data_IF_903972352828
#
_entry.id   IF_903972352828
#
_cell.length_a   1.000
_cell.length_b   1.000
_cell.length_c   1.000
_cell.angle_alpha   90.00
_cell.angle_beta   90.00
_cell.angle_gamma   90.00
#
_symmetry.space_group_name_H-M   'P 1'
#
loop_
_entity.id
_entity.type
_entity.pdbx_description
1 polymer ?
#
# COMPACT_ATOMS: atom_id res chain seq x y z
N UNK A 1 -25.44 -10.08 34.88
CA UNK A 1 -24.24 -9.94 33.48
C UNK A 1 -23.08 -10.63 33.84
N UNK A 2 -22.61 -11.34 33.11
CA UNK A 2 -21.62 -11.81 32.88
C UNK A 2 -20.52 -11.04 32.79
N UNK A 3 -19.00 -11.09 32.93
CA UNK A 3 -17.93 -10.54 32.36
C UNK A 3 -16.63 -11.01 31.96
N UNK A 4 -16.60 -10.99 30.93
CA UNK A 4 -15.53 -12.23 30.48
C UNK A 4 -14.27 -11.75 29.55
N UNK A 5 -13.07 -11.93 30.15
CA UNK A 5 -11.92 -11.20 29.08
C UNK A 5 -10.97 -12.42 29.01
N UNK A 6 -10.13 -12.35 27.57
CA UNK A 6 -9.46 -13.15 27.22
C UNK A 6 -8.11 -12.74 27.83
N UNK A 7 -6.91 -13.94 28.02
CA UNK A 7 -5.59 -13.60 28.41
C UNK A 7 -4.69 -14.20 28.35
N UNK A 8 -3.87 -14.04 27.31
CA UNK A 8 -2.68 -14.82 27.09
C UNK A 8 -1.87 -15.51 28.48
N UNK A 9 -1.89 -14.44 28.83
CA UNK A 9 -1.01 -14.79 30.62
C UNK A 9 -1.96 -14.95 31.63
N UNK A 10 -1.97 -16.06 32.41
CA UNK A 10 -2.13 -15.95 33.74
C UNK A 10 -2.69 -14.63 34.72
N UNK A 11 -3.53 -14.77 34.97
CA UNK A 11 -4.01 -13.44 35.73
C UNK A 11 -3.58 -13.58 37.11
N UNK A 12 -2.89 -12.21 37.73
CA UNK A 12 -2.35 -12.61 39.08
C UNK A 12 -3.28 -11.84 40.30
N UNK A 13 -3.48 -12.35 41.02
CA UNK A 13 -4.88 -12.10 42.41
C UNK A 13 -4.97 -10.72 42.47
N UNK A 14 -3.67 -9.61 42.18
CA UNK A 14 -4.06 -8.87 42.38
C UNK A 14 -5.29 -8.24 41.13
N UNK A 15 -4.66 -8.63 39.80
CA UNK A 15 -5.69 -7.94 38.82
C UNK A 15 -6.96 -8.63 38.79
N UNK A 16 -7.13 -10.38 39.53
CA UNK A 16 -8.41 -10.47 39.56
C UNK A 16 -9.19 -9.77 40.47
N UNK A 17 -8.75 -9.17 41.64
CA UNK A 17 -9.18 -8.91 42.83
C UNK A 17 -9.74 -7.23 42.47
N UNK A 18 -8.90 -6.27 41.53
CA UNK A 18 -8.81 -5.21 40.75
C UNK A 18 -9.75 -5.02 40.22
N UNK A 19 -10.36 -6.51 39.00
CA UNK A 19 -11.22 -6.79 38.22
C UNK A 19 -12.62 -6.74 39.19
N UNK A 20 -12.44 -7.59 40.14
CA UNK A 20 -13.55 -8.06 41.03
C UNK A 20 -14.36 -6.70 41.86
N UNK A 21 -13.54 -6.02 41.81
CA UNK A 21 -13.90 -4.74 42.99
C UNK A 21 -14.18 -3.22 41.91
N UNK A 22 -13.25 -2.94 41.00
CA UNK A 22 -13.58 -1.42 40.00
C UNK A 22 -14.55 -2.12 38.72
N UNK A 23 -16.01 -2.01 39.37
CA UNK A 23 -17.02 -1.61 37.57
C UNK A 23 -15.99 -0.94 36.31
N UNK A 24 -15.80 0.60 36.82
CA UNK A 24 -14.99 1.12 35.01
C UNK A 24 -14.13 0.45 35.10
N UNK A 25 -13.48 -0.54 35.54
CA UNK A 25 -12.64 -1.13 35.14
C UNK A 25 -12.71 -2.55 33.98
N UNK A 26 -13.79 -3.03 34.70
CA UNK A 26 -14.63 -3.88 34.04
C UNK A 26 -15.15 -3.83 32.78
N UNK A 27 -15.73 -2.49 32.76
CA UNK A 27 -16.59 -2.14 32.01
C UNK A 27 -15.92 -1.70 30.67
N UNK A 28 -14.45 -1.14 30.49
CA UNK A 28 -13.23 -1.01 29.32
C UNK A 28 -12.55 -2.21 29.15
N UNK A 29 -12.45 -2.78 30.29
CA UNK A 29 -11.45 -4.36 29.95
C UNK A 29 -12.01 -5.66 29.25
N UNK A 30 -13.26 -5.89 29.52
CA UNK A 30 -14.34 -7.12 29.57
C UNK A 30 -15.53 -6.75 29.00
N UNK A 31 -16.57 -7.92 28.45
CA UNK A 31 -16.83 -8.02 27.51
C UNK A 31 -17.88 -8.50 28.49
N UNK A 32 -19.13 -7.35 28.37
CA UNK A 32 -20.52 -7.91 29.35
C UNK A 32 -21.30 -8.84 28.03
N UNK A 33 -21.74 -10.22 28.93
CA UNK A 33 -22.79 -10.90 28.84
C UNK A 33 -23.89 -11.26 29.54
N UNK A 34 -24.69 -10.42 28.86
CA UNK A 34 -26.25 -10.95 29.69
C UNK A 34 -26.96 -12.43 29.66
N UNK A 35 -26.32 -13.07 30.40
CA UNK A 35 -26.56 -14.61 30.46
C UNK A 35 -28.05 -14.59 30.73
N UNK A 36 -28.89 -14.28 31.52
CA UNK A 36 -30.21 -14.66 31.37
C UNK A 36 -31.01 -14.14 30.52
N UNK A 37 -30.52 -12.85 29.35
CA UNK A 37 -30.95 -13.20 27.92
C UNK A 37 -30.95 -13.91 27.06
N UNK A 38 -29.20 -14.29 27.40
CA UNK A 38 -29.07 -15.22 26.18
C UNK A 38 -29.56 -16.93 26.35
N UNK A 39 -29.91 -16.91 27.58
CA UNK A 39 -30.72 -18.06 28.00
C UNK A 39 -32.39 -18.36 27.37
N UNK A 40 -33.01 -17.14 27.24
CA UNK A 40 -33.52 -17.37 26.88
C UNK A 40 -34.15 -16.93 25.08
N UNK A 41 -33.20 -16.21 24.60
CA UNK A 41 -32.93 -15.71 23.15
C UNK A 41 -32.09 -16.59 22.12
N UNK A 42 -31.29 -17.06 23.14
CA UNK A 42 -30.34 -17.85 22.31
C UNK A 42 -29.56 -16.94 21.07
N UNK A 43 -29.27 -15.39 21.78
CA UNK A 43 -28.90 -14.19 20.82
C UNK A 43 -28.68 -13.11 21.35
N UNK A 44 -27.22 -13.25 21.69
CA UNK A 44 -26.69 -11.52 22.29
C UNK A 44 -25.21 -11.50 21.21
N UNK A 45 -25.07 -10.15 21.11
CA UNK A 45 -24.20 -9.83 20.30
C UNK A 45 -22.85 -10.39 20.91
N UNK A 46 -22.37 -10.64 19.52
CA UNK A 46 -20.81 -11.73 19.40
C UNK A 46 -21.08 -12.60 20.34
N UNK A 47 -22.09 -13.32 19.80
CA UNK A 47 -22.29 -14.79 20.38
C UNK A 47 -22.81 -15.42 19.67
N UNK A 48 -22.65 -16.96 19.44
CA UNK A 48 -23.34 -18.01 18.61
C UNK A 48 -23.19 -18.88 19.88
N UNK A 49 -24.07 -20.01 19.24
CA UNK A 49 -24.56 -21.14 19.64
C UNK A 49 -23.29 -22.43 19.04
N UNK A 50 -22.63 -23.58 19.67
CA UNK A 50 -21.35 -24.13 19.72
C UNK A 50 -21.76 -24.69 18.11
N UNK A 51 -22.75 -25.30 17.89
CA UNK A 51 -23.03 -26.07 16.66
C UNK A 51 -23.13 -25.25 15.23
N UNK A 52 -23.00 -23.55 15.25
CA UNK A 52 -22.94 -23.15 14.47
C UNK A 52 -21.31 -22.34 14.03
N UNK A 53 -20.47 -23.04 14.78
CA UNK A 53 -19.04 -22.44 15.09
C UNK A 53 -18.22 -22.01 13.45
N UNK A 54 -18.34 -23.22 13.05
CA UNK A 54 -18.06 -23.04 11.41
C UNK A 54 -18.77 -22.29 10.48
N UNK A 55 -19.52 -21.57 10.76
CA UNK A 55 -20.58 -20.69 10.25
C UNK A 55 -19.52 -18.98 10.19
N UNK A 56 -19.20 -18.70 11.51
CA UNK A 56 -18.44 -17.82 12.48
C UNK A 56 -17.09 -17.73 12.14
N UNK A 57 -16.27 -19.05 12.24
CA UNK A 57 -15.01 -18.72 12.36
C UNK A 57 -13.92 -19.52 10.86
N UNK A 58 -13.24 -18.34 10.23
CA UNK A 58 -12.84 -18.53 8.95
C UNK A 58 -11.86 -19.75 8.94
N UNK A 59 -11.16 -20.08 10.24
CA UNK A 59 -10.08 -21.24 10.18
C UNK A 59 -11.27 -22.57 10.85
N UNK A 60 -12.18 -23.09 10.88
CA UNK A 60 -12.62 -23.75 11.32
C UNK A 60 -14.20 -24.53 10.39
N UNK A 61 -13.65 -24.98 9.92
CA UNK A 61 -14.37 -25.76 8.76
C UNK A 61 -15.86 -26.73 9.46
N UNK A 62 -16.62 -26.97 8.21
CA UNK A 62 -17.63 -27.66 8.80
C UNK A 62 -17.42 -29.11 8.50
N UNK A 63 -17.61 -30.56 9.07
CA UNK A 63 -17.79 -31.88 9.64
C UNK A 63 -15.99 -31.95 9.09
N UNK A 64 -15.45 -31.78 7.85
CA UNK A 64 -13.95 -32.12 7.70
C UNK A 64 -13.14 -30.53 7.59
N UNK A 65 -11.59 -30.85 7.89
CA UNK A 65 -10.72 -29.99 7.12
C UNK A 65 -10.54 -29.72 5.79
N UNK A 66 -10.42 -28.60 5.31
CA UNK A 66 -10.66 -28.10 3.74
C UNK A 66 -9.21 -27.34 3.11
N UNK A 67 -8.15 -27.94 3.40
CA UNK A 67 -6.76 -27.44 2.54
C UNK A 67 -7.09 -27.24 1.09
N UNK A 68 -7.39 -25.57 1.24
CA UNK A 68 -7.92 -24.84 0.02
C UNK A 68 -6.46 -23.81 -0.25
N UNK A 69 -5.89 -23.62 0.46
CA UNK A 69 -4.94 -22.37 0.54
C UNK A 69 -5.78 -20.97 0.46
N UNK A 70 -6.46 -20.91 1.48
CA UNK A 70 -7.44 -19.80 1.62
C UNK A 70 -6.23 -18.72 2.84
N UNK A 71 -5.93 -19.42 3.23
CA UNK A 71 -4.52 -18.98 4.46
C UNK A 71 -3.37 -18.21 3.69
N UNK A 72 -2.95 -18.97 2.79
CA UNK A 72 -1.85 -19.11 2.13
C UNK A 72 -0.72 -17.74 2.00
N UNK A 73 -1.50 -16.63 1.96
CA UNK A 73 -1.16 -15.32 2.23
C UNK A 73 -1.20 -14.53 3.87
N UNK A 74 -1.65 -15.29 4.88
CA UNK A 74 -1.84 -14.93 6.18
C UNK A 74 -0.67 -14.75 6.80
N UNK A 75 -0.49 -13.63 7.40
CA UNK A 75 0.19 -13.50 8.92
C UNK A 75 0.82 -15.01 9.53
N UNK A 76 0.12 -16.23 9.83
CA UNK A 76 0.67 -17.67 10.22
C UNK A 76 0.20 -18.52 10.00
N UNK A 77 0.90 -19.41 9.60
CA UNK A 77 0.95 -20.37 8.23
C UNK A 77 0.26 -20.65 9.47
N UNK A 78 -0.34 -22.01 8.39
CA UNK A 78 -1.70 -23.08 8.67
C UNK A 78 -1.41 -24.45 8.82
N UNK A 79 0.18 -24.59 8.19
CA UNK A 79 0.92 -25.66 8.48
C UNK A 79 2.25 -25.51 9.04
N UNK A 80 2.65 -26.13 10.07
CA UNK A 80 3.94 -26.61 10.97
C UNK A 80 5.08 -26.21 9.68
N UNK A 81 5.95 -24.57 9.75
CA UNK A 81 7.02 -24.76 8.78
C UNK A 81 8.49 -25.49 8.90
N UNK A 82 9.27 -25.94 8.20
CA UNK A 82 10.21 -26.79 8.50
C UNK A 82 11.24 -26.22 9.18
N UNK A 83 12.10 -27.39 10.30
CA UNK A 83 12.62 -26.66 11.48
C UNK A 83 13.73 -25.78 11.26
N UNK A 84 14.38 -25.59 9.62
CA UNK A 84 15.41 -25.19 9.28
C UNK A 84 15.60 -23.82 9.49
N UNK A 85 15.93 -23.13 10.30
CA UNK A 85 16.19 -21.81 10.90
C UNK A 85 14.71 -21.23 11.59
N UNK A 86 14.23 -22.05 11.73
CA UNK A 86 12.96 -21.14 12.73
C UNK A 86 13.18 -21.25 14.28
N UNK A 87 12.73 -19.53 14.62
CA UNK A 87 12.51 -19.18 16.30
C UNK A 87 12.34 -20.25 16.96
N UNK A 88 12.82 -20.25 18.05
CA UNK A 88 12.65 -21.51 19.12
C UNK A 88 10.84 -21.88 19.39
N UNK A 89 10.00 -20.92 18.86
CA UNK A 89 8.51 -21.54 19.09
C UNK A 89 8.10 -21.17 17.74
N UNK A 90 7.78 -21.91 16.30
CA UNK A 90 7.22 -20.92 15.57
C UNK A 90 6.33 -20.77 15.52
N UNK A 91 5.43 -19.93 14.89
CA UNK A 91 4.02 -19.47 15.45
C UNK A 91 3.42 -20.12 14.13
N UNK A 92 2.30 -20.59 14.47
CA UNK A 92 1.42 -21.57 13.13
C UNK A 92 0.47 -22.31 13.94
N UNK A 93 -0.93 -21.84 12.88
CA UNK A 93 -2.38 -22.24 13.97
C UNK A 93 -2.98 -23.06 12.87
N UNK A 94 -3.35 -24.47 12.79
CA UNK A 94 -3.63 -25.45 12.11
C UNK A 94 -5.33 -24.89 11.75
N UNK A 95 -5.73 -25.69 10.72
CA UNK A 95 -7.53 -25.34 10.45
C UNK A 95 -7.87 -26.48 10.81
N UNK A 96 -9.01 -26.00 11.28
CA UNK A 96 -9.84 -27.11 12.45
C UNK A 96 -11.24 -27.41 11.95
N UNK A 97 -12.22 -28.38 12.22
CA UNK A 97 -13.16 -28.76 11.83
C UNK A 97 -14.27 -28.45 13.04
N UNK A 98 -15.37 -28.12 13.45
CA UNK A 98 -16.37 -28.35 14.02
C UNK A 98 -16.27 -29.36 14.45
N UNK A 99 -16.55 -30.47 14.42
CA UNK A 99 -16.86 -31.72 14.98
C UNK A 99 -15.79 -32.42 16.17
N UNK A 100 -14.56 -31.55 15.98
CA UNK A 100 -13.50 -31.42 16.92
C UNK A 100 -13.96 -30.44 18.20
N UNK A 101 -14.57 -29.52 18.20
CA UNK A 101 -15.02 -28.62 19.09
C UNK A 101 -16.07 -29.10 19.94
N UNK A 102 -17.43 -29.64 18.84
CA UNK A 102 -18.27 -29.72 19.45
C UNK A 102 -18.47 -31.66 20.18
N UNK A 103 -17.50 -32.24 19.57
CA UNK A 103 -17.07 -33.55 19.94
C UNK A 103 -16.54 -33.57 21.80
N UNK A 104 -16.20 -32.23 21.59
CA UNK A 104 -15.34 -31.97 23.11
C UNK A 104 -15.94 -31.33 24.22
N UNK A 105 -17.23 -31.17 23.86
CA UNK A 105 -18.33 -30.15 24.96
C UNK A 105 -19.32 -31.24 25.33
N UNK A 106 -19.60 -31.37 26.39
CA UNK A 106 -20.47 -32.84 27.07
C UNK A 106 -22.18 -31.85 26.91
N UNK A 107 -22.51 -30.96 26.64
CA UNK A 107 -23.49 -30.34 26.38
C UNK A 107 -23.40 -29.37 25.52
N UNK A 108 -23.81 -29.62 23.98
CA UNK A 108 -23.70 -29.18 22.77
C UNK A 108 -24.88 -28.18 22.41
N UNK A 109 -26.01 -28.43 23.22
CA UNK A 109 -26.85 -27.85 22.90
C UNK A 109 -27.13 -26.59 23.80
N UNK A 110 -26.48 -26.37 25.08
CA UNK A 110 -26.55 -25.33 25.99
C UNK A 110 -25.49 -24.39 25.78
N UNK A 111 -24.28 -25.37 24.68
CA UNK A 111 -22.55 -24.29 24.93
C UNK A 111 -23.02 -23.18 24.02
N UNK A 112 -22.11 -22.13 24.12
CA UNK A 112 -21.74 -20.83 24.06
C UNK A 112 -20.51 -20.46 23.36
N UNK A 113 -20.29 -19.75 21.90
CA UNK A 113 -19.27 -19.87 21.72
C UNK A 113 -19.59 -17.80 21.82
N UNK A 114 -18.38 -17.07 22.35
CA UNK A 114 -18.13 -15.70 22.64
C UNK A 114 -17.22 -15.02 21.41
N UNK A 115 -17.21 -14.32 20.88
CA UNK A 115 -16.21 -13.82 20.34
C UNK A 115 -15.15 -12.71 21.51
N UNK A 116 -14.42 -12.72 21.83
CA UNK A 116 -13.86 -11.91 22.97
C UNK A 116 -12.46 -10.66 22.19
N UNK A 117 -12.24 -9.70 22.48
CA UNK A 117 -11.64 -8.66 21.18
C UNK A 117 -10.26 -8.98 22.38
N UNK A 118 -8.85 -9.26 20.85
CA UNK A 118 -7.63 -9.44 20.76
C UNK A 118 -7.44 -8.52 20.43
N UNK A 119 -7.22 -6.91 21.39
CA UNK A 119 -6.78 -6.34 20.52
C UNK A 119 -4.53 -6.18 20.24
N UNK A 120 -4.06 -6.80 21.06
CA UNK A 120 -2.63 -7.40 20.80
C UNK A 120 -2.27 -8.31 19.23
N UNK A 121 -3.49 -9.09 19.07
CA UNK A 121 -3.52 -9.78 18.12
C UNK A 121 -3.76 -8.83 16.62
N UNK A 122 -4.22 -7.75 16.78
CA UNK A 122 -4.78 -6.62 16.02
C UNK A 122 -3.61 -5.76 15.47
N UNK A 123 -2.72 -5.51 16.59
CA UNK A 123 -1.47 -5.11 16.41
C UNK A 123 -1.01 -5.93 15.62
N UNK A 124 -0.43 -7.03 16.42
CA UNK A 124 0.48 -7.88 15.36
C UNK A 124 0.30 -7.74 13.68
N UNK A 125 -0.77 -8.46 13.37
CA UNK A 125 -1.59 -8.72 12.20
C UNK A 125 -1.03 -7.11 11.35
N UNK A 126 -1.64 -5.70 11.89
CA UNK A 126 -0.98 -4.40 11.10
C UNK A 126 0.44 -4.57 11.31
N UNK A 127 1.26 -4.67 12.24
CA UNK A 127 2.78 -4.67 12.29
C UNK A 127 3.53 -5.74 11.18
N UNK A 128 2.74 -6.66 10.71
CA UNK A 128 3.60 -7.96 9.64
C UNK A 128 2.69 -6.92 8.48
N UNK A 129 1.66 -6.37 8.45
CA UNK A 129 1.69 -5.69 7.25
C UNK A 129 2.39 -4.73 6.67
N UNK A 130 2.64 -3.81 7.52
CA UNK A 130 3.67 -2.68 7.60
C UNK A 130 4.80 -3.27 7.37
N UNK A 131 5.46 -4.25 7.82
CA UNK A 131 6.96 -5.41 7.48
C UNK A 131 6.99 -5.18 6.03
N UNK A 132 5.61 -6.37 5.20
CA UNK A 132 5.47 -6.59 4.27
C UNK A 132 5.92 -5.48 3.37
N UNK A 133 4.87 -4.63 3.41
CA UNK A 133 5.25 -2.79 2.63
C UNK A 133 6.50 -2.52 2.69
N UNK A 134 7.18 -2.67 3.82
CA UNK A 134 8.12 -2.14 4.02
C UNK A 134 9.24 -2.95 2.66
N UNK A 135 9.08 -3.89 2.70
CA UNK A 135 10.16 -5.40 2.34
C UNK A 135 10.12 -5.17 0.80
N UNK A 136 8.56 -4.62 0.49
CA UNK A 136 8.01 -4.27 -0.87
C UNK A 136 8.90 -3.11 -1.29
N UNK A 137 8.87 -1.69 -0.69
CA UNK A 137 9.74 -0.94 -0.92
C UNK A 137 11.04 -1.08 -0.77
N UNK A 138 11.53 -1.77 -0.02
CA UNK A 138 13.18 -2.04 -0.44
C UNK A 138 13.30 -2.64 -1.11
N UNK A 139 12.49 -3.85 -1.83
CA UNK A 139 13.12 -4.31 -2.65
C UNK A 139 13.07 -3.15 -4.09
N UNK A 140 11.76 -2.49 -4.31
CA UNK A 140 12.11 -1.19 -5.61
C UNK A 140 12.67 -0.34 -5.28
N UNK A 141 12.76 -0.02 -3.78
CA UNK A 141 14.01 0.84 -3.82
C UNK A 141 15.29 0.50 -4.39
N UNK A 142 16.13 -0.80 -4.10
CA UNK A 142 17.46 -1.66 -4.83
C UNK A 142 17.22 -1.71 -6.23
N UNK A 143 15.58 -1.66 -7.07
CA UNK A 143 15.99 -1.98 -8.13
C UNK A 143 15.98 -0.77 -9.13
N UNK A 144 15.29 0.28 -8.76
CA UNK A 144 14.99 1.56 -8.99
C UNK A 144 15.71 2.77 -8.38
N UNK A 145 16.64 2.56 -7.35
CA UNK A 145 17.30 3.94 -6.68
C UNK A 145 18.29 4.31 -7.75
N UNK A 146 18.96 3.72 -8.04
CA UNK A 146 20.23 3.66 -9.10
C UNK A 146 20.00 4.95 -10.62
N UNK A 147 18.77 3.79 -10.92
CA UNK A 147 18.25 4.30 -12.50
C UNK A 147 17.82 5.62 -11.98
N UNK A 148 16.98 6.34 -10.86
CA UNK A 148 16.59 7.63 -10.29
C UNK A 148 17.36 8.45 -10.42
N UNK A 149 18.50 7.90 -9.89
CA UNK A 149 19.67 8.68 -9.04
C UNK A 149 20.58 9.09 -10.23
N UNK A 150 20.39 8.46 -11.09
CA UNK A 150 20.89 8.45 -13.06
C UNK A 150 20.50 9.27 -13.42
N UNK A 151 19.13 9.51 -13.87
CA UNK A 151 18.26 10.41 -14.13
C UNK A 151 18.20 11.74 -13.81
N UNK A 152 18.57 11.76 -12.17
CA UNK A 152 18.06 13.00 -11.70
C UNK A 152 19.62 13.76 -12.19
N UNK A 153 20.72 12.93 -11.96
CA UNK A 153 22.44 13.37 -12.20
C UNK A 153 22.49 14.16 -13.78
N UNK A 154 21.58 13.11 -14.46
CA UNK A 154 22.11 13.54 -16.16
C UNK A 154 20.93 14.22 -16.18
N UNK A 155 19.59 14.58 -15.18
CA UNK A 155 19.03 16.32 -15.81
C UNK A 155 19.48 17.42 -15.33
N UNK A 156 20.81 17.13 -14.21
CA UNK A 156 21.69 18.18 -13.93
C UNK A 156 22.42 18.57 -14.75
N UNK A 157 23.23 17.56 -15.12
CA UNK A 157 24.24 17.85 -16.10
C UNK A 157 23.83 17.88 -16.94
N UNK A 158 22.98 17.99 -17.82
CA UNK A 158 22.40 18.19 -19.46
C UNK A 158 21.52 19.25 -19.35
N UNK A 159 21.93 20.78 -17.91
CA UNK A 159 20.77 21.83 -17.86
C UNK A 159 19.42 21.90 -17.66
N UNK A 160 19.05 20.92 -17.32
CA UNK A 160 17.44 21.13 -16.91
C UNK A 160 17.46 21.35 -15.79
N UNK A 161 18.37 21.88 -14.59
CA UNK A 161 18.59 22.43 -13.71
C UNK A 161 19.26 24.65 -14.83
N UNK A 162 18.65 24.65 -15.25
CA UNK A 162 18.80 25.81 -16.00
C UNK A 162 18.23 26.96 -14.85
N UNK A 163 19.49 28.18 -14.68
CA UNK A 163 19.42 28.66 -13.53
C UNK A 163 17.54 29.33 -13.41
N UNK A 164 17.70 29.34 -12.20
CA UNK A 164 16.24 30.07 -12.17
C UNK A 164 15.34 30.58 -12.42
N UNK A 165 16.93 31.65 -12.71
CA UNK A 165 15.99 33.50 -13.44
C UNK A 165 16.05 33.50 -14.16
N UNK A 166 15.87 32.46 -15.56
CA UNK A 166 16.16 32.33 -16.71
C UNK A 166 14.57 31.33 -16.91
N UNK A 167 13.97 31.21 -16.20
CA UNK A 167 12.96 30.46 -16.30
C UNK A 167 11.88 31.36 -16.24
N UNK A 168 10.30 31.09 -17.13
CA UNK A 168 9.38 31.55 -17.11
C UNK A 168 8.64 31.68 -15.73
N UNK A 169 8.14 32.80 -15.06
CA UNK A 169 7.52 33.26 -13.85
C UNK A 169 6.12 32.42 -13.32
N UNK A 170 5.58 31.44 -14.58
CA UNK A 170 4.71 30.51 -14.52
C UNK A 170 5.19 29.26 -14.02
N UNK A 171 6.43 29.22 -14.23
CA UNK A 171 6.97 27.05 -13.88
C UNK A 171 7.86 27.62 -12.53
N UNK A 172 8.16 28.38 -12.43
CA UNK A 172 9.00 28.48 -10.87
C UNK A 172 8.64 27.73 -10.13
N UNK A 173 9.41 27.13 -9.26
CA UNK A 173 8.52 26.57 -8.01
C UNK A 173 8.18 25.40 -8.13
N UNK A 174 7.58 25.10 -9.31
CA UNK A 174 7.01 23.14 -9.65
C UNK A 174 7.89 22.64 -10.43
N UNK A 175 8.27 21.26 -9.72
CA UNK A 175 9.44 20.52 -10.92
C UNK A 175 9.05 19.68 -11.60
N UNK A 176 7.34 19.49 -11.79
CA UNK A 176 6.67 19.04 -12.89
C UNK A 176 6.19 20.04 -14.06
N UNK A 177 5.91 20.82 -14.14
CA UNK A 177 5.77 22.01 -14.92
C UNK A 177 7.13 22.26 -15.47
N UNK A 178 8.07 22.45 -14.36
CA UNK A 178 9.52 22.58 -14.79
C UNK A 178 10.20 21.50 -16.01
N UNK A 179 9.53 20.27 -15.30
CA UNK A 179 9.91 19.70 -16.88
C UNK A 179 9.23 19.30 -17.70
N UNK A 180 8.08 19.43 -18.00
CA UNK A 180 7.60 20.16 -18.94
C UNK A 180 7.61 20.98 -19.60
N UNK A 181 8.21 22.11 -19.12
CA UNK A 181 8.42 23.03 -20.14
C UNK A 181 9.75 22.65 -20.64
N UNK A 182 10.99 22.12 -19.93
CA UNK A 182 12.44 21.75 -20.86
C UNK A 182 11.70 20.73 -21.81
N UNK A 183 11.32 19.38 -21.67
CA UNK A 183 10.67 18.85 -22.69
C UNK A 183 10.50 19.23 -24.27
N UNK A 184 9.33 20.41 -23.94
CA UNK A 184 8.80 20.98 -24.74
C UNK A 184 9.57 21.94 -25.70
N UNK A 185 10.61 22.74 -24.92
CA UNK A 185 11.94 23.49 -25.52
C UNK A 185 12.74 22.53 -25.93
N UNK A 186 13.29 21.74 -25.30
CA UNK A 186 14.12 20.58 -25.78
C UNK A 186 13.64 19.89 -27.56
N UNK A 187 12.28 19.50 -27.39
CA UNK A 187 11.58 19.04 -28.73
C UNK A 187 11.34 20.50 -29.86
N UNK A 188 11.49 21.98 -29.82
CA UNK A 188 11.26 22.79 -30.40
C UNK A 188 12.90 23.12 -31.12
N UNK A 189 14.02 22.88 -30.37
CA UNK A 189 15.08 22.47 -30.41
C UNK A 189 15.70 21.73 -31.39
N UNK A 190 15.00 20.57 -31.15
CA UNK A 190 15.78 19.41 -32.23
C UNK A 190 14.68 19.55 -33.64
N UNK A 191 13.77 20.24 -33.41
CA UNK A 191 12.80 20.34 -34.67
C UNK A 191 13.45 21.70 -35.64
N UNK A 192 14.13 22.72 -34.51
CA UNK A 192 14.83 23.57 -35.52
C UNK A 192 15.93 23.04 -36.23
N UNK A 193 16.89 22.34 -35.47
CA UNK A 193 17.83 21.73 -36.27
C UNK A 193 17.45 20.84 -37.26
N UNK A 194 16.85 19.77 -36.93
CA UNK A 194 16.16 19.15 -37.96
C UNK A 194 15.48 19.85 -39.25
N UNK A 195 15.10 21.23 -39.00
CA UNK A 195 14.76 22.04 -40.19
C UNK A 195 15.82 22.97 -40.93
N UNK A 196 16.96 23.14 -40.23
CA UNK A 196 17.97 23.63 -40.77
C UNK A 196 18.89 22.88 -41.38
N UNK A 197 18.94 21.34 -40.83
CA UNK A 197 19.80 20.41 -42.00
C UNK A 197 19.44 20.11 -42.88
N UNK A 198 17.91 20.10 -43.21
CA UNK A 198 16.88 19.75 -44.60
C UNK A 198 17.59 21.43 -45.69
N UNK A 199 17.16 22.44 -44.93
CA UNK A 199 17.58 23.72 -45.57
C UNK A 199 19.46 23.63 -46.03
N UNK A 200 19.70 23.11 -45.24
CA UNK A 200 21.35 22.61 -45.74
C UNK A 200 21.58 21.92 -47.12
N UNK A 201 20.76 21.10 -46.78
CA UNK A 201 20.88 20.10 -48.10
C UNK A 201 20.63 20.05 -49.29
N UNK A 202 19.50 21.04 -49.11
CA UNK A 202 18.92 21.49 -50.20
C UNK A 202 19.14 22.37 -51.23
N UNK A 203 20.52 23.00 -51.16
CA UNK A 203 21.48 23.72 -51.76
C UNK A 203 21.83 22.78 -53.02
N UNK A 204 21.79 21.63 -53.31
CA UNK A 204 22.08 21.29 -54.56
C UNK A 204 21.50 21.72 -55.90
N UNK A 205 22.10 22.40 -57.17
CA UNK A 205 21.26 23.06 -58.27
C UNK A 205 20.01 22.39 -58.73
N UNK A 206 19.00 23.00 -58.47
CA UNK A 206 17.26 22.14 -58.24
C UNK A 206 16.87 21.73 -57.03
N UNK A 207 17.30 21.62 -56.39
CA UNK A 207 16.31 21.90 -54.95
C UNK A 207 15.26 22.72 -54.75
N UNK A 208 13.52 21.89 -54.84
CA UNK A 208 12.70 22.18 -54.10
C UNK A 208 12.75 23.94 -53.10
N UNK A 209 12.25 25.14 -54.20
CA UNK A 209 11.85 26.27 -52.74
C UNK A 209 10.61 25.57 -51.96
N UNK A 210 10.90 25.09 -50.93
CA UNK A 210 9.97 24.70 -49.29
C UNK A 210 9.74 26.20 -48.88
N UNK A 211 8.35 26.30 -49.39
CA UNK A 211 7.79 27.57 -48.53
C UNK A 211 7.51 27.70 -47.31
N UNK A 212 7.42 28.78 -46.11
CA UNK A 212 8.17 28.67 -45.28
C UNK A 212 6.27 28.35 -44.33
N UNK A 213 5.16 27.86 -44.49
CA UNK A 213 4.39 27.29 -44.16
C UNK A 213 4.76 25.74 -44.05
N UNK A 214 5.50 25.38 -44.04
CA UNK A 214 5.98 23.47 -43.94
C UNK A 214 7.14 23.46 -42.27
N UNK A 215 7.61 24.50 -42.08
CA UNK A 215 8.29 24.75 -41.06
C UNK A 215 6.86 24.01 -39.94
N UNK A 216 7.19 23.47 -38.89
CA UNK A 216 6.59 23.03 -37.37
C UNK A 216 6.87 24.26 -36.75
N UNK A 217 8.18 24.37 -36.57
CA UNK A 217 9.30 25.16 -35.10
C UNK A 217 8.51 26.72 -34.93
N UNK A 218 7.78 27.47 -35.80
CA UNK A 218 7.24 28.57 -35.59
C UNK A 218 5.75 28.46 -35.00
N UNK A 219 5.35 27.34 -35.17
CA UNK A 219 3.99 26.60 -34.40
C UNK A 219 4.20 26.53 -33.10
N UNK A 220 5.19 25.73 -33.10
CA UNK A 220 5.79 25.28 -32.01
C UNK A 220 6.06 26.24 -30.97
N UNK A 221 7.19 27.02 -31.00
CA UNK A 221 7.57 28.39 -30.88
C UNK A 221 5.76 29.03 -30.25
N UNK A 222 4.64 29.59 -30.82
CA UNK A 222 3.71 30.17 -30.21
C UNK A 222 3.17 29.55 -29.18
N UNK A 223 3.06 28.23 -29.87
CA UNK A 223 2.46 27.13 -28.40
C UNK A 223 3.46 27.48 -26.71
N UNK A 224 4.53 27.57 -26.99
CA UNK A 224 5.25 27.08 -25.87
C UNK A 224 5.06 28.85 -25.06
N UNK A 225 5.08 29.74 -25.93
CA UNK A 225 4.84 31.24 -25.37
C UNK A 225 3.47 31.45 -25.21
N UNK A 226 2.44 30.68 -25.82
CA UNK A 226 0.97 30.62 -25.18
C UNK A 226 0.70 30.19 -23.88
N UNK A 227 1.10 29.12 -23.73
CA UNK A 227 0.98 28.73 -22.47
C UNK A 227 2.21 28.93 -21.17
N UNK A 228 3.59 29.54 -21.36
CA UNK A 228 4.80 30.03 -20.57
C UNK A 228 4.80 31.35 -20.17
N UNK A 229 4.18 32.08 -21.58
CA UNK A 229 4.23 33.51 -20.99
C UNK A 229 5.79 33.57 -22.03
N UNK A 230 6.68 33.27 -21.95
CA UNK A 230 7.98 33.51 -22.56
C UNK A 230 7.93 32.60 -23.83
N UNK A 231 8.88 33.06 -24.96
CA UNK A 231 8.92 32.47 -26.33
C UNK A 231 10.52 32.18 -26.03
N UNK A 232 11.33 30.67 -26.23
CA UNK A 232 12.98 30.53 -26.59
C UNK A 232 13.17 31.58 -27.27
N UNK A 233 14.76 32.11 -26.91
CA UNK A 233 15.34 32.72 -27.17
C UNK A 233 16.29 32.11 -28.54
N UNK A 234 16.95 32.99 -29.48
CA UNK A 234 17.76 32.17 -30.34
C UNK A 234 19.15 32.18 -29.74
N UNK A 235 19.50 33.13 -28.83
CA UNK A 235 20.71 33.14 -28.02
C UNK A 235 20.86 31.27 -27.12
N UNK A 236 19.16 31.33 -26.68
CA UNK A 236 19.42 29.82 -25.66
C UNK A 236 19.82 28.54 -26.54
N UNK A 237 18.95 28.78 -28.17
CA UNK A 237 19.24 28.18 -29.26
C UNK A 237 20.85 27.88 -29.42
N UNK A 238 21.65 28.29 -29.55
CA UNK A 238 22.85 28.63 -29.50
C UNK A 238 23.93 27.31 -28.24
N UNK A 239 23.20 28.23 -27.29
CA UNK A 239 23.68 27.16 -25.79
C UNK A 239 23.30 26.21 -25.71
N UNK A 240 22.19 25.46 -26.12
CA UNK A 240 21.51 24.39 -25.95
C UNK A 240 22.55 23.22 -26.94
#
# INVERSE_FOLDING_TARGET
RLHIAFSALQWTWRICEHMRSHAPSRALWMKALDLASYCLTMAEPDTLPLDRIAEAVADIDKDRVVDDGRFADSAIPTARPPLEGAEPDPLWAPLGADVFWQGSVYDKDSSLVIALDDTLAVFNDLGMQLAADQAAFREWQSAHEHKIQIAQTVATLCGAESEPEKLPASVRGDALRMHQYLSEVEAYFEQCDFEDAQIGSNTVPGGLLLLPDVFKSPDMRRAIQARYGSAPTDEAAQAW
#
